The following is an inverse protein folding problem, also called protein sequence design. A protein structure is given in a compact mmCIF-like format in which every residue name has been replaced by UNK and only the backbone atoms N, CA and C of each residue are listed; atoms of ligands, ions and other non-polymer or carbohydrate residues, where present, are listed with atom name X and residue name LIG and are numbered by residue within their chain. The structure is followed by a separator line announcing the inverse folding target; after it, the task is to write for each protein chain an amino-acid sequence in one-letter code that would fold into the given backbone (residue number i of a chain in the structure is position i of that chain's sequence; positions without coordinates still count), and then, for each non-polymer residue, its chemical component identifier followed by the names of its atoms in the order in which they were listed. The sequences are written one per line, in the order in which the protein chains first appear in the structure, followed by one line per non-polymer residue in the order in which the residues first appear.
data_IF_168976131299
#
_entry.id   IF_168976131299
#
_cell.length_a   1.000
_cell.length_b   1.000
_cell.length_c   1.000
_cell.angle_alpha   90.00
_cell.angle_beta   90.00
_cell.angle_gamma   90.00
#
_symmetry.space_group_name_H-M   'P 1'
#
loop_
_entity.id
_entity.type
_entity.pdbx_description
1 polymer ?
#
# COMPACT_ATOMS: atom_id res chain seq x y z
N UNK A 1 -22.21 4.32 9.25
CA UNK A 1 -23.54 4.75 9.73
C UNK A 1 -24.79 4.37 8.33
N UNK A 2 -25.56 4.01 8.94
CA UNK A 2 -26.51 4.12 7.06
C UNK A 2 -26.38 5.17 6.37
N UNK A 3 -26.54 6.17 6.71
CA UNK A 3 -26.12 8.04 5.83
C UNK A 3 -24.67 7.68 5.04
N UNK A 4 -24.00 7.44 6.08
CA UNK A 4 -22.43 7.01 4.82
C UNK A 4 -22.86 6.45 3.76
N UNK A 5 -23.10 5.05 4.20
CA UNK A 5 -23.55 4.26 2.88
C UNK A 5 -24.43 5.04 2.21
N UNK A 6 -25.41 5.91 2.23
CA UNK A 6 -26.28 6.05 1.68
C UNK A 6 -25.71 7.54 0.73
N UNK A 7 -24.61 7.71 0.57
CA UNK A 7 -23.71 8.88 0.36
C UNK A 7 -22.65 8.52 -0.78
N UNK A 8 -22.06 7.02 -0.40
CA UNK A 8 -21.21 6.33 -0.38
C UNK A 8 -21.45 4.81 -0.27
N UNK A 9 -21.64 4.37 -1.45
CA UNK A 9 -22.67 2.90 -1.48
C UNK A 9 -21.53 2.02 -1.61
N UNK A 10 -20.51 2.24 -2.06
CA UNK A 10 -18.79 1.33 -1.93
C UNK A 10 -18.60 1.21 -0.15
N UNK A 11 -19.16 2.12 0.37
CA UNK A 11 -18.79 1.83 2.40
C UNK A 11 -17.77 1.75 2.55
N UNK A 12 -16.92 1.77 1.50
CA UNK A 12 -15.27 1.47 2.31
C UNK A 12 -14.66 3.37 2.65
N UNK A 13 -13.48 2.92 3.68
CA UNK A 13 -12.80 4.55 4.23
C UNK A 13 -11.52 4.36 3.19
N UNK A 14 -10.72 5.23 3.23
CA UNK A 14 -10.94 6.64 3.13
C UNK A 14 -11.73 6.98 1.79
N UNK A 15 -12.89 7.98 2.35
CA UNK A 15 -13.41 8.62 1.00
C UNK A 15 -13.51 10.26 1.58
N UNK A 16 -13.04 11.27 0.66
CA UNK A 16 -13.09 12.56 0.33
C UNK A 16 -14.06 13.15 -0.37
N UNK A 17 -14.50 13.69 0.50
CA UNK A 17 -16.29 14.30 -0.04
C UNK A 17 -15.51 15.87 -0.89
N UNK A 18 -15.93 16.04 -1.73
CA UNK A 18 -15.50 17.84 -2.35
C UNK A 18 -16.74 18.34 -1.75
N UNK A 19 -16.29 19.82 -2.32
CA UNK A 19 -17.83 20.68 -2.26
C UNK A 19 -18.80 21.09 -2.58
N UNK A 20 -18.78 20.09 -3.86
CA UNK A 20 -19.39 19.95 -4.58
C UNK A 20 -20.44 18.78 -4.89
N UNK A 21 -20.21 18.25 -3.25
CA UNK A 21 -20.91 17.20 -3.37
C UNK A 21 -19.94 15.73 -3.52
N UNK A 22 -19.19 15.68 -4.48
CA UNK A 22 -18.62 14.80 -5.08
C UNK A 22 -18.06 13.56 -4.16
N UNK A 23 -17.88 12.45 -3.79
CA UNK A 23 -17.15 11.70 -3.31
C UNK A 23 -15.97 11.02 -4.38
N UNK A 24 -14.74 11.17 -3.42
CA UNK A 24 -13.91 10.14 -4.09
C UNK A 24 -13.04 9.27 -2.90
N UNK A 25 -13.22 7.71 -3.47
CA UNK A 25 -12.75 6.71 -2.69
C UNK A 25 -11.08 6.30 -3.25
N UNK A 26 -10.81 5.25 -2.30
CA UNK A 26 -9.08 4.86 -3.06
C UNK A 26 -7.93 5.73 -2.47
N UNK A 27 -7.56 5.27 -1.85
CA UNK A 27 -6.25 6.20 -1.07
C UNK A 27 -5.49 6.63 -2.26
N UNK A 28 -4.94 6.36 -3.21
CA UNK A 28 -3.88 6.60 -4.40
C UNK A 28 -5.13 7.60 -5.21
N UNK A 29 -6.29 7.56 -5.94
CA UNK A 29 -7.08 8.51 -6.47
C UNK A 29 -7.26 9.87 -5.33
N UNK A 30 -7.06 9.57 -4.33
CA UNK A 30 -7.60 10.84 -3.12
C UNK A 30 -5.92 11.14 -3.37
N UNK A 31 -4.92 11.06 -3.04
CA UNK A 31 -3.56 11.17 -3.06
C UNK A 31 -3.16 11.87 -4.55
N UNK A 32 -3.96 11.68 -5.89
CA UNK A 32 -3.48 11.82 -6.92
C UNK A 32 -4.20 13.71 -6.96
N UNK A 33 -5.61 13.49 -6.32
CA UNK A 33 -6.22 14.75 -6.51
C UNK A 33 -5.33 15.69 -5.43
N UNK A 34 -4.68 15.36 -4.17
CA UNK A 34 -3.99 16.28 -4.04
C UNK A 34 -2.93 16.95 -4.15
N UNK A 35 -2.22 16.08 -4.81
CA UNK A 35 -0.34 16.21 -5.85
C UNK A 35 -1.13 17.44 -6.81
N UNK A 36 -2.48 17.31 -7.45
CA UNK A 36 -2.89 17.93 -8.46
C UNK A 36 -3.23 19.41 -7.71
N UNK A 37 -3.49 19.36 -6.61
CA UNK A 37 -3.78 20.93 -6.02
C UNK A 37 -2.01 21.09 -4.86
N UNK A 38 -1.39 20.68 -5.20
CA UNK A 38 -0.16 20.62 -4.42
C UNK A 38 1.32 19.83 -5.33
N UNK A 39 1.70 20.46 -6.19
CA UNK A 39 2.24 19.26 -7.17
C UNK A 39 3.71 19.03 -6.80
N UNK A 40 4.03 20.02 -5.46
CA UNK A 40 5.82 20.22 -4.84
C UNK A 40 5.15 20.01 -3.74
N UNK A 41 6.46 18.82 -3.17
CA UNK A 41 6.91 17.70 -4.10
C UNK A 41 6.29 16.62 -4.83
N UNK A 42 7.12 16.00 -5.96
CA UNK A 42 6.10 15.40 -6.70
C UNK A 42 6.04 13.97 -6.06
N UNK A 43 5.49 13.76 -5.94
CA UNK A 43 5.14 12.07 -5.59
C UNK A 43 4.51 11.16 -6.92
N UNK A 44 4.59 11.14 -7.77
CA UNK A 44 3.55 10.38 -8.51
C UNK A 44 4.47 10.83 -10.13
N UNK A 45 5.19 11.40 -10.05
CA UNK A 45 6.18 11.55 -11.20
C UNK A 45 5.84 12.88 -11.70
N UNK A 46 7.11 13.36 -12.82
CA UNK A 46 7.36 14.57 -13.50
C UNK A 46 7.19 14.26 -14.95
N UNK A 47 7.42 13.33 -15.82
CA UNK A 47 7.65 13.26 -17.06
C UNK A 47 7.01 11.76 -17.11
N UNK A 48 6.40 11.82 -18.54
CA UNK A 48 6.15 10.37 -18.68
C UNK A 48 6.55 8.98 -18.45
N UNK A 49 7.93 9.25 -18.39
CA UNK A 49 8.93 7.93 -17.62
C UNK A 49 8.20 7.36 -16.50
N UNK A 50 8.72 8.65 -15.81
CA UNK A 50 8.89 8.39 -13.89
C UNK A 50 7.33 8.51 -13.69
N UNK A 51 6.45 9.24 -14.36
CA UNK A 51 4.97 8.86 -14.08
C UNK A 51 4.57 7.18 -14.08
N UNK A 52 4.90 6.61 -15.35
CA UNK A 52 4.74 5.06 -15.52
C UNK A 52 5.41 4.42 -14.48
N UNK A 53 6.48 4.60 -14.36
CA UNK A 53 7.29 3.54 -13.49
C UNK A 53 6.50 4.06 -11.75
N UNK A 54 6.21 5.09 -11.70
CA UNK A 54 5.46 5.02 -9.73
C UNK A 54 4.32 4.71 -10.33
N UNK A 55 3.37 4.67 -11.11
CA UNK A 55 2.19 3.95 -11.26
C UNK A 55 2.71 2.28 -11.36
N UNK A 56 3.12 1.89 -12.36
CA UNK A 56 3.43 1.07 -12.24
C UNK A 56 3.94 -0.37 -11.11
N UNK A 57 5.01 0.68 -9.91
CA UNK A 57 5.08 0.02 -8.92
C UNK A 57 4.46 0.00 -7.58
N UNK A 58 3.61 1.46 -7.49
CA UNK A 58 2.23 1.53 -6.62
C UNK A 58 0.95 0.22 -7.71
N UNK A 59 0.94 0.28 -8.56
CA UNK A 59 -0.07 -1.21 -8.87
C UNK A 59 0.58 -2.49 -8.42
N UNK A 60 2.06 -2.70 -8.48
CA UNK A 60 2.18 -3.79 -7.99
C UNK A 60 2.25 -3.86 -6.63
N UNK A 61 2.58 -3.23 -5.91
CA UNK A 61 2.43 -2.99 -4.23
C UNK A 61 1.08 -3.28 -4.28
N UNK A 62 0.32 -2.91 -4.95
CA UNK A 62 -1.21 -3.28 -4.43
C UNK A 62 -2.13 -4.17 -4.80
N UNK A 63 -1.49 -4.56 -6.47
CA UNK A 63 -2.08 -6.33 -6.50
C UNK A 63 -1.37 -7.28 -6.12
N UNK A 64 -0.44 -7.30 -6.03
CA UNK A 64 0.29 -8.25 -5.82
C UNK A 64 1.05 -8.59 -3.91
N UNK A 65 1.13 -7.82 -3.34
CA UNK A 65 1.75 -7.65 -2.20
C UNK A 65 -0.02 -7.42 -1.34
N UNK A 66 -0.13 -5.95 -1.28
CA UNK A 66 -1.66 -5.61 -0.61
C UNK A 66 -2.73 -6.78 -0.87
N UNK A 67 -2.78 -7.16 -2.19
CA UNK A 67 -4.09 -8.43 -1.99
C UNK A 67 -3.49 -9.59 -1.24
N UNK A 68 -2.77 -10.25 -1.00
CA UNK A 68 -1.84 -11.13 -0.49
C UNK A 68 -1.68 -11.13 1.07
N UNK A 69 -1.71 -9.93 1.51
CA UNK A 69 -1.53 -8.91 3.18
C UNK A 69 -3.06 -9.13 3.46
N UNK A 70 -3.86 -8.22 2.68
CA UNK A 70 -5.22 -8.46 3.03
C UNK A 70 -6.32 -9.78 2.86
N UNK A 71 -5.28 -10.58 1.69
CA UNK A 71 -6.22 -11.86 2.18
C UNK A 71 -5.69 -12.98 3.91
N UNK A 72 -4.57 -12.44 3.75
CA UNK A 72 -3.66 -12.80 5.17
C UNK A 72 -4.95 -12.34 6.03
N UNK A 73 -5.05 -11.04 6.50
CA UNK A 73 -5.72 -10.23 7.08
C UNK A 73 -7.25 -10.68 7.25
N UNK A 74 -7.61 -10.90 5.99
CA UNK A 74 -9.24 -11.72 6.65
C UNK A 74 -9.35 -12.68 7.03
N UNK A 75 -8.70 -13.84 6.59
CA UNK A 75 -8.86 -14.86 6.54
C UNK A 75 -7.96 -16.20 7.61
N UNK A 76 -6.58 -15.22 8.22
CA UNK A 76 -6.48 -15.68 9.70
C UNK A 76 -6.52 -14.92 10.89
N UNK A 77 -6.51 -13.30 10.51
CA UNK A 77 -6.53 -12.75 11.92
C UNK A 77 -7.73 -12.60 13.07
N UNK A 78 -7.66 -12.86 14.43
CA UNK A 78 -8.76 -12.89 15.26
C UNK A 78 -9.75 -11.92 15.29
N UNK A 79 -9.16 -10.13 14.95
CA UNK A 79 -10.15 -9.50 14.98
C UNK A 79 -11.13 -9.11 13.55
N UNK A 80 -10.92 -10.23 12.25
CA UNK A 80 -11.76 -9.99 11.47
C UNK A 80 -12.30 -11.18 11.49
N UNK A 81 -12.48 -11.86 12.34
CA UNK A 81 -13.73 -13.09 12.38
C UNK A 81 -14.85 -12.71 13.14
N UNK A 82 -14.67 -11.31 13.74
CA UNK A 82 -16.00 -10.77 14.47
C UNK A 82 -16.61 -9.62 12.80
N UNK A 83 -16.27 -9.62 11.88
CA UNK A 83 -16.44 -8.50 10.89
C UNK A 83 -17.49 -9.42 9.35
N UNK A 84 -16.13 -10.50 9.28
CA UNK A 84 -16.62 -11.11 7.86
C UNK A 84 -17.23 -12.46 8.45
N UNK A 85 -18.51 -12.70 7.44
CA UNK A 85 -19.40 -13.75 7.69
C UNK A 85 -18.90 -15.11 7.79
N UNK A 86 -17.57 -15.33 7.15
CA UNK A 86 -16.92 -16.68 7.76
C UNK A 86 -15.35 -16.57 6.85
N UNK A 87 -14.48 -17.11 7.51
CA UNK A 87 -12.69 -17.12 7.65
C UNK A 87 -12.56 -18.61 6.49
N UNK A 88 -11.69 -18.17 6.07
CA UNK A 88 -10.69 -19.61 5.02
C UNK A 88 -9.86 -19.77 5.46
N UNK A 89 -9.34 -20.15 6.33
CA UNK A 89 -7.88 -19.98 7.08
C UNK A 89 -7.04 -20.65 6.02
N UNK A 90 -7.12 -21.73 5.55
CA UNK A 90 -6.16 -22.34 4.43
C UNK A 90 -6.08 -21.50 3.16
N UNK A 91 -7.10 -20.81 3.00
CA UNK A 91 -7.15 -19.58 1.82
C UNK A 91 -6.46 -18.66 2.13
N UNK A 92 -6.41 -18.20 3.59
CA UNK A 92 -5.46 -17.33 4.22
C UNK A 92 -3.76 -17.32 4.10
N UNK A 93 -3.55 -18.72 4.49
CA UNK A 93 -2.27 -19.27 4.97
C UNK A 93 -1.47 -19.47 3.53
N UNK A 94 -2.57 -19.37 2.16
CA UNK A 94 -1.89 -19.74 1.21
C UNK A 94 -1.19 -18.30 0.69
N UNK A 95 -1.57 -17.81 0.95
CA UNK A 95 -1.17 -16.16 0.66
C UNK A 95 0.10 -15.86 0.99
N UNK A 96 0.98 -16.34 2.12
CA UNK A 96 2.22 -15.83 2.92
C UNK A 96 3.29 -16.11 1.25
N UNK A 97 3.25 -17.25 0.42
CA UNK A 97 4.34 -17.56 -0.10
C UNK A 97 4.00 -16.43 -1.05
N UNK A 98 2.94 -16.09 -1.39
CA UNK A 98 2.87 -14.73 -2.45
C UNK A 98 2.99 -13.48 -2.02
N UNK A 99 2.89 -13.10 -0.52
CA UNK A 99 3.28 -11.99 0.04
C UNK A 99 4.92 -11.52 -0.03
N UNK A 100 5.56 -13.54 0.37
CA UNK A 100 7.08 -13.57 0.14
C UNK A 100 7.91 -12.99 -1.14
N UNK A 101 7.18 -13.72 -2.37
CA UNK A 101 7.78 -13.63 -3.52
C UNK A 101 7.35 -12.15 -4.04
N UNK A 102 6.54 -11.43 -3.66
CA UNK A 102 6.40 -10.43 -4.40
C UNK A 102 7.82 -9.18 -3.18
N UNK A 103 7.75 -9.68 -2.07
CA UNK A 103 8.38 -8.75 -1.15
C UNK A 103 10.16 -9.09 -1.73
N UNK A 104 10.63 -10.10 -2.37
CA UNK A 104 11.90 -10.30 -2.80
C UNK A 104 11.96 -9.83 -4.29
N UNK A 105 10.56 -9.61 -4.84
CA UNK A 105 10.85 -8.69 -5.94
C UNK A 105 10.93 -7.03 -5.75
N UNK A 106 10.46 -6.54 -4.67
CA UNK A 106 10.64 -5.35 -4.37
C UNK A 106 12.33 -5.27 -3.88
N UNK A 107 12.99 -6.08 -2.98
CA UNK A 107 14.42 -6.79 -3.09
C UNK A 107 14.90 -6.32 -3.41
N UNK A 108 14.41 -6.96 -5.01
CA UNK A 108 15.54 -6.99 -6.10
C UNK A 108 15.76 -5.61 -6.85
N UNK A 109 14.59 -4.57 -6.94
CA UNK A 109 14.22 -3.49 -7.46
C UNK A 109 15.28 -2.80 -6.76
N UNK A 110 14.83 -2.69 -5.47
CA UNK A 110 15.66 -1.91 -4.28
C UNK A 110 17.17 -2.02 -4.08
N UNK A 111 17.94 -3.41 -4.61
CA UNK A 111 19.55 -3.25 -4.81
C UNK A 111 19.62 -2.42 -6.06
N UNK A 112 18.93 -1.76 -7.00
CA UNK A 112 19.49 -1.03 -7.73
C UNK A 112 19.35 0.28 -7.93
N UNK A 113 18.44 1.05 -6.70
CA UNK A 113 17.74 2.17 -6.34
C UNK A 113 17.71 2.29 -5.32
N UNK A 114 17.78 3.59 -4.78
CA UNK A 114 17.13 3.92 -3.84
C UNK A 114 15.44 3.88 -2.92
N UNK A 115 15.26 4.08 -3.71
CA UNK A 115 13.61 4.05 -3.67
C UNK A 115 12.77 2.93 -4.90
N UNK A 116 11.87 2.60 -4.47
CA UNK A 116 11.15 1.73 -5.29
C UNK A 116 11.05 2.01 -6.86
N UNK A 117 10.56 3.14 -7.19
CA UNK A 117 10.71 3.71 -8.37
C UNK A 117 11.59 4.54 -8.83
N UNK A 118 13.03 4.32 -8.48
CA UNK A 118 14.04 4.93 -8.75
C UNK A 118 14.88 5.80 -7.70
N UNK A 119 15.56 6.96 -7.59
CA UNK A 119 16.52 7.82 -6.72
C UNK A 119 15.64 8.31 -6.00
N UNK A 120 14.14 8.58 -6.31
CA UNK A 120 13.11 9.86 -5.96
C UNK A 120 12.18 9.04 -5.22
N UNK A 121 11.81 9.70 -3.95
CA UNK A 121 11.27 8.92 -2.70
C UNK A 121 9.40 9.28 -3.60
N UNK A 122 9.11 8.55 -3.52
CA UNK A 122 7.59 8.59 -4.88
C UNK A 122 6.03 7.84 -4.14
N UNK A 123 4.80 7.96 -4.03
CA UNK A 123 3.89 7.44 -4.17
C UNK A 123 4.00 5.78 -3.81
N UNK A 124 4.70 5.30 -5.02
CA UNK A 124 5.39 3.76 -4.78
C UNK A 124 5.80 3.07 -3.23
N UNK A 125 6.59 3.81 -2.74
CA UNK A 125 7.44 3.96 -1.65
C UNK A 125 6.21 4.10 -0.18
N UNK A 126 5.35 5.40 -0.42
CA UNK A 126 4.49 5.06 0.17
C UNK A 126 3.89 3.92 0.61
N UNK A 127 3.01 3.63 -0.59
CA UNK A 127 2.23 2.61 -0.62
C UNK A 127 2.79 0.91 -0.02
N UNK A 128 4.13 1.18 -0.61
CA UNK A 128 4.89 -0.22 -0.24
C UNK A 128 5.31 0.15 1.61
N UNK A 129 5.83 0.92 2.32
CA UNK A 129 5.93 0.93 4.00
C UNK A 129 4.40 0.78 4.40
N UNK A 130 3.31 1.36 4.05
CA UNK A 130 2.03 1.27 4.92
C UNK A 130 1.70 0.36 4.56
N UNK A 131 1.72 -0.93 3.54
CA UNK A 131 1.62 -2.06 3.78
C UNK A 131 2.35 -3.31 4.20
N UNK A 132 3.84 -2.98 3.98
CA UNK A 132 4.81 -3.40 4.86
C UNK A 132 4.41 -3.47 6.49
N UNK A 133 4.18 -2.39 7.17
CA UNK A 133 4.07 -1.94 8.20
C UNK A 133 2.69 -2.65 9.07
N UNK A 134 1.75 -2.81 8.11
CA UNK A 134 0.29 -3.18 8.27
C UNK A 134 0.66 -4.87 8.37
N UNK A 135 1.89 -5.53 7.11
CA UNK A 135 2.25 -7.10 7.08
C UNK A 135 2.62 -7.34 8.73
N UNK A 136 3.81 -6.26 8.88
CA UNK A 136 4.23 -6.84 10.03
C UNK A 136 3.56 -6.83 11.82
N UNK A 137 2.58 -5.85 11.88
CA UNK A 137 1.43 -6.15 12.26
C UNK A 137 0.58 -7.48 12.65
N UNK A 138 0.21 -8.13 11.31
CA UNK A 138 -0.47 -8.81 11.11
C UNK A 138 0.29 -10.36 11.41
N UNK A 139 1.65 -10.44 11.67
CA UNK A 139 2.75 -11.78 11.57
C UNK A 139 2.94 -11.88 10.04
N UNK A 140 3.41 -11.39 9.37
CA UNK A 140 4.35 -10.86 7.91
C UNK A 140 5.34 -10.52 7.89
N UNK A 141 6.70 -10.90 8.57
CA UNK A 141 7.70 -10.51 8.80
C UNK A 141 8.03 -10.25 6.90
N UNK A 142 9.62 -9.31 7.16
CA UNK A 142 10.25 -9.07 5.82
C UNK A 142 11.09 -10.65 5.75
N UNK A 143 11.38 -10.85 4.70
CA UNK A 143 11.85 -12.12 4.72
C UNK A 143 13.27 -11.49 4.96
N UNK A 144 14.56 -12.60 5.77
CA UNK A 144 15.69 -12.79 6.19
C UNK A 144 16.73 -12.56 4.93
N UNK A 145 16.52 -12.77 4.15
CA UNK A 145 17.41 -12.79 2.52
C UNK A 145 17.27 -11.18 1.74
N UNK A 146 15.77 -10.71 2.31
CA UNK A 146 16.15 -9.54 1.72
C UNK A 146 16.38 -8.12 2.16
N UNK A 147 17.85 -8.00 2.33
CA UNK A 147 18.65 -6.62 2.98
C UNK A 147 18.44 -5.54 2.58
N UNK A 148 18.20 -5.45 1.23
CA UNK A 148 18.56 -4.10 0.39
C UNK A 148 16.33 -3.47 0.64
N UNK A 149 15.56 -4.65 0.65
CA UNK A 149 14.06 -4.26 1.62
C UNK A 149 13.93 -3.81 2.76
N UNK A 150 15.15 -4.74 3.65
CA UNK A 150 15.31 -4.14 5.37
C UNK A 150 15.68 -2.29 4.73
N UNK A 151 16.32 -2.44 4.56
CA UNK A 151 17.33 -1.34 4.96
C UNK A 151 16.84 0.01 4.40
N UNK A 152 15.85 -0.59 3.07
CA UNK A 152 14.32 0.78 2.43
C UNK A 152 14.06 0.88 3.52
N UNK A 153 13.37 -0.02 4.29
CA UNK A 153 11.93 -0.30 5.64
C UNK A 153 12.60 1.13 6.49
N UNK A 154 14.30 0.90 7.24
CA UNK A 154 14.45 1.31 8.01
C UNK A 154 14.82 2.70 7.98
N UNK A 155 15.10 2.89 6.45
CA UNK A 155 15.30 4.56 6.00
C UNK A 155 14.45 5.21 5.44
N UNK A 156 13.58 4.51 4.83
CA UNK A 156 11.70 5.12 4.70
C UNK A 156 10.87 5.63 6.07
N UNK A 157 11.28 4.30 7.32
CA UNK A 157 10.36 4.54 8.22
C UNK A 157 10.71 5.55 9.32
N UNK A 158 12.44 6.17 9.00
CA UNK A 158 12.64 7.05 9.70
C UNK A 158 12.36 8.69 9.48
N UNK A 159 11.66 8.68 8.03
CA UNK A 159 11.45 10.30 7.96
C UNK A 159 10.20 10.49 8.80
N UNK A 160 9.85 12.01 9.04
CA UNK A 160 9.13 12.24 9.69
C UNK A 160 7.64 12.13 9.67
N UNK A 161 7.04 12.07 7.66
CA UNK A 161 6.02 12.07 7.55
C UNK A 161 5.66 10.43 7.96
N UNK A 162 6.59 9.39 8.20
CA UNK A 162 6.30 7.96 8.59
C UNK A 162 5.37 7.75 10.34
N UNK A 163 6.14 9.00 10.73
CA UNK A 163 5.69 8.90 12.29
C UNK A 163 4.80 10.16 12.58
N UNK A 164 4.31 10.39 12.14
CA UNK A 164 3.50 11.56 12.29
C UNK A 164 1.58 11.04 12.43
#
# INVERSE_FOLDING_TARGET
GSDFVAKYPAGQLPVLELDDGRMIGETIAICRYFEALHPDPPLFGTDPASIAEVEMWTRRVELNYGAAIRNIWIHTHPLTARVVKQQFTEFGESNRPLAHAAMMVFDTALRKTAFLAGDTYSMADIALLSTMDFGLFIGVPIPQEADALKAWHDNVSARPSASA
#
